data_IF_199565240905
#
_entry.id   IF_199565240905
#
_cell.length_a   1.000
_cell.length_b   1.000
_cell.length_c   1.000
_cell.angle_alpha   90.00
_cell.angle_beta   90.00
_cell.angle_gamma   90.00
#
_symmetry.space_group_name_H-M   'P 1'
#
loop_
_entity.id
_entity.type
_entity.pdbx_description
1 polymer ?
#
# COMPACT_ATOMS: atom_id res chain seq x y z
N UNK A 1 18.53 -7.08 -16.13
CA UNK A 1 17.53 -7.48 -16.18
C UNK A 1 16.84 -7.80 -14.75
N UNK A 2 16.62 -5.97 -14.63
CA UNK A 2 15.54 -6.70 -13.03
C UNK A 2 14.38 -7.47 -12.70
N UNK A 3 15.13 -8.38 -11.75
CA UNK A 3 14.02 -9.43 -11.09
C UNK A 3 13.04 -8.20 -10.51
N UNK A 4 11.90 -8.87 -11.12
CA UNK A 4 10.70 -8.32 -10.85
C UNK A 4 10.50 -7.87 -9.06
N UNK A 5 10.36 -7.18 -8.52
CA UNK A 5 10.63 -7.34 -6.84
C UNK A 5 9.03 -7.72 -6.52
N UNK A 6 8.72 -9.00 -5.95
CA UNK A 6 7.64 -9.22 -5.52
C UNK A 6 7.02 -8.41 -4.80
N UNK A 7 7.43 -7.96 -3.72
CA UNK A 7 6.79 -7.10 -3.05
C UNK A 7 6.65 -5.36 -3.21
N UNK A 8 7.22 -5.18 -4.50
CA UNK A 8 6.67 -4.20 -5.30
C UNK A 8 5.69 -4.31 -5.86
N UNK A 9 5.47 -5.51 -6.83
CA UNK A 9 4.41 -6.20 -7.42
C UNK A 9 2.90 -5.68 -6.87
N UNK A 10 3.08 -6.84 -5.53
CA UNK A 10 1.87 -6.81 -4.44
C UNK A 10 1.30 -5.27 -4.36
N UNK A 11 2.38 -4.66 -3.59
CA UNK A 11 1.71 -3.37 -3.52
C UNK A 11 1.68 -2.36 -4.32
N UNK A 12 1.71 -2.55 -5.38
CA UNK A 12 1.17 -1.94 -6.65
C UNK A 12 0.07 -2.27 -6.79
N UNK A 13 -0.29 -3.58 -6.98
CA UNK A 13 -1.98 -4.18 -6.55
C UNK A 13 -2.55 -3.82 -5.94
N UNK A 14 -2.20 -3.66 -4.14
CA UNK A 14 -2.55 -2.84 -3.32
C UNK A 14 -2.99 -1.41 -3.40
N UNK A 15 -2.05 -0.33 -4.22
CA UNK A 15 -2.60 0.72 -4.10
C UNK A 15 -3.98 1.24 -5.01
N UNK A 16 -3.59 0.19 -6.27
CA UNK A 16 -4.64 0.56 -7.19
C UNK A 16 -6.34 0.04 -6.74
N UNK A 17 -6.05 -1.36 -5.92
CA UNK A 17 -7.75 -1.45 -5.18
C UNK A 17 -8.22 -0.70 -4.17
N UNK A 18 -7.40 0.26 -3.72
CA UNK A 18 -7.21 1.47 -3.05
C UNK A 18 -7.76 3.05 -3.77
N UNK A 19 -7.23 2.89 -5.40
CA UNK A 19 -7.75 4.05 -6.08
C UNK A 19 -8.54 5.31 -5.22
N UNK A 20 -10.21 4.35 -5.30
CA UNK A 20 -11.12 5.65 -5.03
C UNK A 20 -10.60 5.93 -3.68
N UNK A 21 -10.31 5.45 -2.62
CA UNK A 21 -9.85 6.01 -1.08
C UNK A 21 -8.59 6.76 -1.27
N UNK A 22 -7.78 6.40 -1.66
CA UNK A 22 -6.16 7.22 -1.54
C UNK A 22 -6.35 8.99 -0.96
N UNK A 23 -7.45 9.15 -1.36
CA UNK A 23 -7.42 10.93 -0.86
C UNK A 23 -7.99 10.64 0.81
N UNK A 24 -8.66 9.75 1.30
CA UNK A 24 -9.03 9.51 2.63
C UNK A 24 -7.81 8.60 3.40
N UNK A 25 -7.47 7.68 2.76
CA UNK A 25 -6.93 7.07 3.24
C UNK A 25 -5.16 7.29 3.42
N UNK A 26 -4.24 7.23 5.07
CA UNK A 26 -3.22 7.22 5.11
C UNK A 26 -1.99 5.79 4.94
N UNK A 27 -1.34 5.65 3.77
CA UNK A 27 -0.66 4.47 4.10
C UNK A 27 0.53 4.82 5.65
N UNK A 28 0.59 3.30 6.29
CA UNK A 28 1.39 3.56 7.26
C UNK A 28 2.14 2.18 7.22
N UNK A 29 3.01 1.92 8.61
CA UNK A 29 3.94 0.88 8.51
C UNK A 29 5.14 0.96 7.44
N UNK A 30 5.60 -0.19 7.10
CA UNK A 30 6.86 -0.02 6.37
C UNK A 30 6.89 0.72 4.87
N UNK A 31 6.00 0.36 3.95
CA UNK A 31 5.48 1.16 2.92
C UNK A 31 5.65 2.61 3.52
N UNK A 32 5.31 3.32 3.71
CA UNK A 32 4.97 4.66 4.32
C UNK A 32 6.55 5.06 4.38
N UNK A 33 7.71 4.47 5.08
CA UNK A 33 8.95 4.49 4.97
C UNK A 33 9.67 4.55 3.54
N UNK A 34 9.22 3.70 2.96
CA UNK A 34 10.06 3.80 1.66
C UNK A 34 9.46 4.66 1.06
N UNK A 35 8.09 4.54 0.80
CA UNK A 35 7.86 6.09 -0.40
C UNK A 35 8.18 7.54 0.26
N UNK A 36 8.52 7.95 1.53
CA UNK A 36 8.97 8.99 1.95
C UNK A 36 10.48 9.01 0.99
N UNK A 37 11.66 8.19 0.62
CA UNK A 37 12.33 7.72 -0.10
C UNK A 37 12.20 8.48 -1.26
N UNK A 38 11.15 8.85 -1.78
CA UNK A 38 11.00 9.23 -3.36
C UNK A 38 10.55 10.38 -3.59
N UNK A 39 10.29 11.27 -2.04
CA UNK A 39 10.77 12.78 -1.70
C UNK A 39 12.06 13.65 -1.47
N UNK A 40 11.75 14.20 -3.09
CA UNK A 40 13.56 15.44 -2.90
C UNK A 40 14.45 15.78 -1.79
N UNK A 41 12.88 15.90 -0.45
CA UNK A 41 13.07 16.93 0.64
C UNK A 41 13.27 15.76 1.35
N UNK A 42 13.29 14.24 1.56
CA UNK A 42 13.66 13.65 2.60
C UNK A 42 15.08 12.85 2.57
N UNK A 43 15.44 12.91 3.56
CA UNK A 43 17.02 12.91 4.33
C UNK A 43 17.28 11.80 3.83
N UNK A 44 18.35 11.68 2.82
CA UNK A 44 19.30 10.32 1.69
C UNK A 44 19.52 9.68 3.21
N UNK A 45 19.60 8.12 3.40
CA UNK A 45 20.01 7.46 4.32
C UNK A 45 21.16 6.56 3.85
N UNK A 46 21.97 6.22 4.28
CA UNK A 46 23.00 5.61 3.82
C UNK A 46 22.68 3.86 4.53
N UNK A 47 21.47 2.93 4.56
CA UNK A 47 21.43 1.99 4.75
C UNK A 47 19.85 1.93 4.26
N UNK A 48 19.91 0.13 3.73
CA UNK A 48 18.48 0.10 3.07
C UNK A 48 17.74 -0.24 3.83
N UNK A 49 16.30 -0.03 3.20
CA UNK A 49 15.19 0.22 4.00
C UNK A 49 15.13 -1.09 4.62
N UNK A 50 14.14 -1.20 5.56
CA UNK A 50 13.63 -2.26 6.22
C UNK A 50 12.71 -2.86 5.15
N UNK A 51 12.52 -3.85 4.57
CA UNK A 51 11.86 -4.60 3.93
C UNK A 51 10.42 -5.04 4.76
N UNK A 52 9.21 -4.60 4.19
CA UNK A 52 8.40 -5.45 4.70
C UNK A 52 7.17 -6.39 3.62
N UNK A 53 6.66 -6.79 5.41
CA UNK A 53 5.93 -8.46 3.80
C UNK A 53 4.47 -8.16 3.88
N UNK A 54 3.97 -7.15 4.23
CA UNK A 54 2.68 -6.50 4.35
C UNK A 54 2.49 -4.83 3.95
N UNK A 55 1.12 -4.75 3.73
CA UNK A 55 0.95 -3.22 3.21
C UNK A 55 -0.54 -2.56 4.29
N UNK A 56 -0.01 -1.63 4.96
CA UNK A 56 -0.88 -1.04 6.25
C UNK A 56 -1.40 0.41 5.55
N UNK A 57 -2.98 0.54 5.68
CA UNK A 57 -3.90 1.12 6.09
C UNK A 57 -4.52 1.87 7.00
N UNK A 58 -4.40 3.17 7.73
CA UNK A 58 -4.97 3.68 8.24
C UNK A 58 -6.43 4.52 7.74
N UNK A 59 -7.65 3.70 7.97
CA UNK A 59 -8.32 4.24 7.45
C UNK A 59 -9.93 5.29 8.56
N UNK A 60 -10.14 6.50 8.10
CA UNK A 60 -11.19 7.14 8.85
C UNK A 60 -12.29 6.13 9.76
N UNK A 61 -12.69 6.53 10.72
CA UNK A 61 -13.92 6.13 11.62
C UNK A 61 -15.11 5.86 10.27
N UNK A 62 -15.37 7.25 9.39
CA UNK A 62 -16.32 6.80 7.70
C UNK A 62 -15.50 7.08 6.92
N UNK A 63 -15.02 5.72 6.29
CA UNK A 63 -15.12 6.02 4.54
C UNK A 63 -15.85 6.26 3.46
N UNK A 64 -15.93 7.02 2.69
CA UNK A 64 -16.13 7.47 2.02
C UNK A 64 -16.93 6.15 1.10
N UNK A 65 -17.97 6.28 0.63
CA UNK A 65 -19.66 5.42 0.47
C UNK A 65 -18.52 5.44 -1.24
N UNK A 66 -18.32 4.31 -1.83
CA UNK A 66 -18.07 3.71 -3.30
C UNK A 66 -18.92 2.98 -3.69
N UNK A 67 -19.16 2.63 -5.36
CA UNK A 67 -19.90 1.57 -5.65
C UNK A 67 -19.65 0.49 -5.48
N UNK A 68 -17.96 0.25 -5.07
CA UNK A 68 -17.55 -1.08 -4.20
C UNK A 68 -17.37 -1.28 -3.02
N UNK A 69 -16.84 -1.93 -2.51
CA UNK A 69 -16.09 -1.90 -0.90
C UNK A 69 -14.84 -2.23 -1.20
N UNK A 70 -14.09 -2.08 -0.20
CA UNK A 70 -12.30 -2.05 -0.16
C UNK A 70 -12.06 -3.41 -0.49
N UNK A 71 -12.99 -4.59 0.36
CA UNK A 71 -12.92 -6.17 0.42
C UNK A 71 -13.22 -6.08 -1.24
N UNK A 72 -14.16 -5.97 -1.66
CA UNK A 72 -14.41 -6.55 -3.27
C UNK A 72 -13.33 -6.00 -4.38
N UNK A 73 -12.62 -4.63 -3.97
CA UNK A 73 -11.36 -4.43 -4.95
C UNK A 73 -10.20 -5.25 -4.47
N UNK A 74 -10.25 -5.66 -3.20
CA UNK A 74 -8.83 -6.39 -3.28
C UNK A 74 -9.19 -7.92 -3.81
N UNK A 75 -10.11 -8.27 -3.75
CA UNK A 75 -10.60 -9.95 -4.13
C UNK A 75 -10.05 -9.51 -5.53
N UNK A 76 -10.73 -8.49 -6.19
CA UNK A 76 -10.61 -9.06 -7.78
C UNK A 76 -9.45 -8.26 -8.12
N UNK A 77 -7.94 -7.74 -7.11
CA UNK A 77 -6.92 -7.17 -7.39
C UNK A 77 -5.70 -8.81 -7.16
N UNK A 78 -6.97 -9.87 -6.73
CA UNK A 78 -5.99 -10.98 -6.46
C UNK A 78 -5.27 -11.39 -5.42
N UNK A 79 -6.19 -10.61 -4.19
CA UNK A 79 -5.79 -10.64 -2.70
C UNK A 79 -6.97 -12.04 -1.99
N UNK A 80 -6.44 -12.55 -0.90
CA UNK A 80 -7.14 -13.78 -0.37
C UNK A 80 -7.34 -12.85 0.86
N UNK A 81 -8.36 -13.27 1.58
CA UNK A 81 -8.42 -13.25 2.69
C UNK A 81 -8.06 -14.34 3.56
N UNK A 82 -7.23 -13.53 4.26
CA UNK A 82 -6.96 -15.06 5.65
C UNK A 82 -7.47 -14.03 7.35
N UNK A 83 -7.95 -14.86 7.92
CA UNK A 83 -8.58 -14.57 8.80
C UNK A 83 -7.91 -15.93 10.10
N UNK A 84 -7.17 -14.87 11.39
CA UNK A 84 -6.75 -15.67 12.41
C UNK A 84 -8.03 -15.67 13.41
#
# INVERSE_FOLDING_TARGET
MSERDPGLEAFSKFIVALEPWLGEVVLVGGWAHRLYRLDPRARKLDYLPLTTLDGDVAVPPKLKKEESTVRKRLLEAGFEEEFV
#
